data_IF_501987271245
#
_entry.id   IF_501987271245
#
_cell.length_a   1.000
_cell.length_b   1.000
_cell.length_c   1.000
_cell.angle_alpha   90.00
_cell.angle_beta   90.00
_cell.angle_gamma   90.00
#
_symmetry.space_group_name_H-M   'P 1'
#
loop_
_entity.id
_entity.type
_entity.pdbx_description
1 polymer ?
#
# COMPACT_ATOMS: atom_id res chain seq x y z
N UNK A 1 37.81 -6.21 63.68
CA UNK A 1 37.61 -5.31 62.56
C UNK A 1 36.86 -5.58 61.31
N UNK A 2 35.80 -4.88 61.06
CA UNK A 2 34.78 -5.40 60.52
C UNK A 2 34.57 -5.33 58.90
N UNK A 3 35.06 -5.91 58.25
CA UNK A 3 35.17 -5.40 56.81
C UNK A 3 34.19 -5.52 55.68
N UNK A 4 33.26 -4.28 55.45
CA UNK A 4 32.13 -4.45 55.07
C UNK A 4 32.54 -4.69 53.55
N UNK A 5 31.77 -5.58 52.50
CA UNK A 5 31.82 -5.38 51.63
C UNK A 5 30.62 -4.66 50.76
N UNK A 6 31.01 -3.98 50.18
CA UNK A 6 29.89 -3.16 49.50
C UNK A 6 29.85 -3.55 48.13
N UNK A 7 28.94 -4.36 47.66
CA UNK A 7 28.61 -4.81 46.54
C UNK A 7 28.17 -3.79 45.54
N UNK A 8 28.99 -3.25 44.49
CA UNK A 8 27.98 -2.31 43.23
C UNK A 8 27.61 -2.69 42.38
N UNK A 9 25.76 -2.95 42.74
CA UNK A 9 25.14 -3.46 41.60
C UNK A 9 25.01 -2.83 40.24
N UNK A 10 25.66 -3.09 39.39
CA UNK A 10 26.18 -2.46 37.82
C UNK A 10 24.20 -2.56 37.30
N UNK A 11 23.70 -1.63 37.28
CA UNK A 11 22.59 -2.06 36.64
C UNK A 11 22.41 -1.69 35.22
N UNK A 12 22.59 -2.63 34.51
CA UNK A 12 22.68 -2.41 33.09
C UNK A 12 21.29 -2.16 32.45
N UNK A 13 20.98 -1.11 31.83
CA UNK A 13 19.80 -0.37 31.40
C UNK A 13 19.66 -1.15 30.10
N UNK A 14 19.18 -2.20 29.71
CA UNK A 14 18.71 -2.48 28.34
C UNK A 14 18.16 -1.59 27.90
N UNK A 15 18.67 -0.76 26.78
CA UNK A 15 18.00 0.18 25.93
C UNK A 15 17.18 -0.70 24.49
N UNK A 16 15.77 -1.07 24.98
CA UNK A 16 15.76 -1.69 24.10
C UNK A 16 15.33 -0.54 22.83
N UNK A 17 15.53 -0.64 21.50
CA UNK A 17 15.34 -0.21 20.47
C UNK A 17 13.98 0.27 20.01
N UNK A 18 13.89 1.99 19.97
CA UNK A 18 12.11 1.86 19.67
C UNK A 18 11.74 1.65 18.37
N UNK A 19 11.10 1.30 18.33
CA UNK A 19 10.60 0.56 16.93
C UNK A 19 9.93 1.67 16.22
N UNK A 20 10.84 1.80 14.78
CA UNK A 20 10.56 3.52 14.28
C UNK A 20 8.92 3.22 14.07
N UNK A 21 8.57 4.80 13.95
CA UNK A 21 6.59 4.88 14.10
C UNK A 21 6.74 5.93 12.88
N UNK A 22 5.62 6.73 12.59
CA UNK A 22 5.40 7.87 11.86
C UNK A 22 4.47 8.30 12.76
N UNK A 23 4.96 8.71 13.80
CA UNK A 23 3.82 9.54 14.88
C UNK A 23 3.49 11.19 14.82
N UNK A 24 5.25 11.95 14.23
CA UNK A 24 5.07 12.90 13.74
C UNK A 24 4.36 13.41 12.31
N UNK A 25 4.63 12.60 11.16
CA UNK A 25 3.70 12.94 10.29
C UNK A 25 2.49 12.52 10.53
N UNK A 26 1.59 11.78 10.92
CA UNK A 26 0.27 11.49 11.15
C UNK A 26 -0.12 11.83 12.48
N UNK A 27 0.23 12.86 12.88
CA UNK A 27 -0.05 13.58 13.98
C UNK A 27 -1.11 14.34 13.80
N UNK A 28 -1.99 14.60 14.72
CA UNK A 28 -3.85 14.98 14.39
C UNK A 28 -4.38 14.52 12.93
N UNK A 29 -4.42 13.40 12.65
CA UNK A 29 -4.90 12.96 12.06
C UNK A 29 -6.12 11.53 11.80
N UNK A 30 -6.97 11.95 11.92
CA UNK A 30 -8.39 11.18 12.35
C UNK A 30 -8.03 9.85 11.43
N UNK A 31 -8.15 9.97 10.15
CA UNK A 31 -7.85 9.81 8.30
C UNK A 31 -7.28 10.16 7.71
N UNK A 32 -6.18 9.64 6.09
CA UNK A 32 -5.68 9.25 5.56
C UNK A 32 -5.75 8.86 4.51
N UNK A 33 -6.27 10.17 3.72
CA UNK A 33 -6.72 10.24 2.02
C UNK A 33 -5.40 9.90 1.29
N UNK A 34 -5.31 8.78 0.45
CA UNK A 34 -4.23 8.17 -0.72
C UNK A 34 -4.85 7.52 -1.87
N UNK A 35 -3.99 8.04 -2.84
CA UNK A 35 -4.07 7.12 -4.31
C UNK A 35 -3.07 7.10 -5.00
N UNK A 36 -2.25 5.41 -4.91
CA UNK A 36 -1.34 4.94 -5.63
C UNK A 36 -1.53 5.21 -7.03
N UNK A 37 -0.43 6.18 -7.72
CA UNK A 37 -0.64 5.64 -9.66
C UNK A 37 0.59 4.79 -9.50
N UNK A 38 0.41 3.47 -10.29
CA UNK A 38 0.88 2.20 -10.33
C UNK A 38 1.30 2.13 -11.72
N UNK A 39 2.42 1.89 -12.24
CA UNK A 39 2.99 2.04 -13.36
C UNK A 39 4.16 0.80 -13.52
N UNK A 40 4.23 0.12 -12.43
CA UNK A 40 5.13 -0.87 -12.63
C UNK A 40 4.96 -2.16 -14.11
N UNK A 41 5.75 -2.65 -14.25
CA UNK A 41 6.12 -3.29 -15.53
C UNK A 41 5.97 -4.94 -15.31
N UNK A 42 6.57 -5.24 -13.76
CA UNK A 42 6.69 -6.90 -13.84
C UNK A 42 5.35 -7.58 -12.62
N UNK A 43 5.74 -8.72 -12.47
CA UNK A 43 5.11 -9.19 -11.29
C UNK A 43 5.38 -9.43 -10.06
N UNK A 44 6.56 -8.88 -9.83
CA UNK A 44 7.86 -9.03 -8.58
C UNK A 44 7.39 -7.94 -8.07
N UNK A 45 7.75 -6.71 -8.84
CA UNK A 45 7.30 -5.36 -8.34
C UNK A 45 6.02 -5.04 -8.31
N UNK A 46 5.54 -5.71 -8.92
CA UNK A 46 3.78 -6.01 -8.24
C UNK A 46 3.70 -6.02 -6.75
N UNK A 47 3.99 -7.31 -6.76
CA UNK A 47 4.00 -8.39 -5.42
C UNK A 47 4.84 -7.39 -4.40
N UNK A 48 5.63 -6.92 -4.66
CA UNK A 48 6.21 -5.92 -3.41
C UNK A 48 5.67 -5.05 -3.20
N UNK A 49 5.23 -4.64 -4.10
CA UNK A 49 4.08 -3.25 -3.97
C UNK A 49 2.58 -3.45 -3.14
N UNK A 50 2.27 -5.02 -3.34
CA UNK A 50 0.76 -5.26 -3.00
C UNK A 50 1.22 -5.13 -1.72
N UNK A 51 2.43 -5.74 -0.89
CA UNK A 51 2.90 -6.13 0.71
C UNK A 51 3.03 -4.88 0.78
N UNK A 52 3.67 -3.71 0.60
CA UNK A 52 3.91 -2.40 0.97
C UNK A 52 2.78 -1.72 0.98
N UNK A 53 1.80 -1.87 0.54
CA UNK A 53 0.60 -1.55 0.25
C UNK A 53 -0.36 -2.00 2.35
N UNK A 54 -0.28 -3.22 2.40
CA UNK A 54 -0.49 -3.69 3.32
C UNK A 54 0.03 -3.43 4.64
N UNK A 55 1.93 -3.38 4.57
CA UNK A 55 1.90 -2.81 5.61
C UNK A 55 1.89 -1.16 5.49
N UNK A 56 1.61 -0.60 4.69
CA UNK A 56 1.22 0.95 4.80
C UNK A 56 -0.26 1.08 5.37
N UNK A 57 -1.08 0.22 5.64
CA UNK A 57 -2.79 0.45 5.91
C UNK A 57 -2.33 0.46 7.01
N UNK A 58 -1.39 -1.37 7.71
CA UNK A 58 -1.61 -2.00 8.99
C UNK A 58 -1.00 -0.74 9.71
N UNK A 59 0.34 0.03 9.26
CA UNK A 59 0.94 0.75 10.04
C UNK A 59 0.12 1.79 10.76
N UNK A 60 -0.75 2.92 9.53
CA UNK A 60 -1.63 4.25 10.06
C UNK A 60 -2.96 3.31 11.06
N UNK A 61 -3.24 2.03 10.56
CA UNK A 61 -4.52 1.82 11.42
C UNK A 61 -3.83 1.72 12.96
N UNK A 62 -2.35 1.04 12.96
CA UNK A 62 -1.82 0.82 14.47
C UNK A 62 -1.30 1.79 14.93
N UNK A 63 -1.28 3.45 14.53
CA UNK A 63 -1.12 4.30 14.83
C UNK A 63 -2.37 5.43 15.17
N UNK A 64 -3.23 4.73 15.50
CA UNK A 64 -5.03 5.64 15.30
C UNK A 64 -5.86 5.97 14.05
N UNK A 65 -4.82 6.22 12.67
CA UNK A 65 -5.05 7.33 11.40
C UNK A 65 -5.90 5.95 10.50
N UNK A 66 -7.38 6.12 10.57
CA UNK A 66 -8.16 5.66 9.42
C UNK A 66 -7.54 5.58 7.89
N UNK A 67 -7.39 4.41 7.12
CA UNK A 67 -6.74 4.69 5.85
C UNK A 67 -7.91 4.63 4.99
N UNK A 68 -7.88 5.92 3.87
CA UNK A 68 -8.62 5.66 2.62
C UNK A 68 -7.25 5.40 1.41
N UNK A 69 -7.73 3.96 0.81
CA UNK A 69 -6.78 4.22 -0.05
C UNK A 69 -7.14 3.99 -1.20
N UNK A 70 -6.60 3.71 -2.62
CA UNK A 70 -7.01 4.01 -3.98
C UNK A 70 -5.94 3.41 -4.62
N UNK A 71 -5.76 2.39 -5.00
CA UNK A 71 -4.78 1.89 -6.15
C UNK A 71 -4.97 1.65 -7.67
N UNK A 72 -4.32 2.93 -8.69
CA UNK A 72 -5.11 2.82 -9.55
C UNK A 72 -3.61 2.42 -10.75
N UNK A 73 -3.89 1.88 -11.89
CA UNK A 73 -2.96 0.91 -12.75
C UNK A 73 -3.05 1.39 -14.02
N UNK A 74 -1.63 2.20 -14.56
CA UNK A 74 -1.68 2.86 -15.94
C UNK A 74 0.03 2.03 -16.57
N UNK A 75 -0.35 2.38 -17.91
CA UNK A 75 0.60 2.36 -18.36
C UNK A 75 0.97 0.69 -18.73
N UNK A 76 2.09 0.34 -18.60
CA UNK A 76 2.35 -1.23 -19.44
C UNK A 76 1.79 -2.22 -18.12
N UNK A 77 2.03 -1.39 -16.90
CA UNK A 77 1.11 -2.76 -15.98
C UNK A 77 -0.28 -2.73 -15.76
N UNK A 78 -0.79 -2.67 -16.74
CA UNK A 78 -1.83 -3.34 -16.86
C UNK A 78 -2.43 -4.63 -17.60
N UNK A 79 -1.19 -4.87 -17.60
CA UNK A 79 -0.84 -6.13 -18.77
C UNK A 79 -0.81 -7.25 -17.49
N UNK A 80 -0.65 -6.50 -16.28
CA UNK A 80 -0.22 -8.03 -15.34
C UNK A 80 -1.41 -8.16 -14.49
N UNK A 81 -2.61 -7.12 -15.01
CA UNK A 81 -3.77 -7.70 -14.16
C UNK A 81 -4.88 -8.74 -14.40
N UNK A 82 -4.68 -9.77 -15.06
CA UNK A 82 -5.55 -10.59 -15.94
C UNK A 82 -4.79 -11.93 -15.24
N UNK A 83 -6.28 -12.95 -15.17
CA UNK A 83 -6.33 -13.79 -14.67
C UNK A 83 -5.26 -15.12 -15.02
N UNK A 84 -4.82 -14.72 -16.72
CA UNK A 84 -3.70 -15.66 -17.12
C UNK A 84 -2.36 -15.09 -16.43
N UNK A 85 -1.87 -14.11 -16.01
CA UNK A 85 -0.76 -13.30 -15.33
C UNK A 85 -0.45 -13.59 -14.12
N UNK A 86 -1.85 -13.47 -13.40
CA UNK A 86 -1.42 -13.52 -11.52
C UNK A 86 -1.99 -14.84 -11.30
N UNK A 87 -0.74 -15.50 -10.50
CA UNK A 87 -0.65 -16.44 -9.57
C UNK A 87 -1.85 -16.26 -8.31
N UNK A 88 -2.34 -17.73 -7.97
CA UNK A 88 -3.19 -16.86 -6.68
C UNK A 88 -2.64 -16.63 -5.34
N UNK A 89 -1.26 -16.52 -5.14
CA UNK A 89 -0.64 -15.98 -4.09
C UNK A 89 -0.76 -14.43 -4.15
N UNK A 90 -0.32 -13.87 -5.65
CA UNK A 90 -0.91 -12.25 -5.64
C UNK A 90 -2.45 -11.81 -5.62
N UNK A 91 -3.45 -12.82 -6.11
CA UNK A 91 -4.85 -12.42 -6.03
C UNK A 91 -5.29 -12.48 -4.50
N UNK A 92 -4.48 -13.28 -3.41
CA UNK A 92 -4.95 -13.32 -2.63
C UNK A 92 -4.69 -12.17 -1.83
N UNK A 93 -3.17 -11.18 -2.19
CA UNK A 93 -3.05 -10.14 -1.66
C UNK A 93 -4.16 -9.09 -1.97
N UNK A 94 -4.61 -9.26 -3.19
CA UNK A 94 -5.76 -8.18 -3.87
C UNK A 94 -7.04 -8.14 -2.84
N UNK A 95 -7.03 -9.41 -2.69
CA UNK A 95 -8.33 -10.07 -1.65
C UNK A 95 -8.59 -9.52 0.03
N UNK A 96 -6.95 -9.48 0.01
CA UNK A 96 -6.78 -8.80 1.39
C UNK A 96 -6.90 -7.54 1.52
N UNK A 97 -6.51 -6.89 0.80
CA UNK A 97 -6.58 -5.51 1.08
C UNK A 97 -7.94 -4.88 0.53
N UNK A 98 -8.69 -5.33 -0.63
CA UNK A 98 -9.85 -5.45 -0.57
C UNK A 98 -11.27 -5.39 0.76
N UNK A 99 -11.16 -6.30 1.56
CA UNK A 99 -11.46 -7.27 2.84
C UNK A 99 -11.19 -5.98 3.92
N UNK A 100 -10.25 -4.83 3.54
CA UNK A 100 -9.49 -4.11 4.58
C UNK A 100 -9.66 -2.94 3.99
N UNK A 101 -10.75 -2.75 2.78
CA UNK A 101 -11.29 -1.47 1.74
C UNK A 101 -10.38 -0.46 0.97
N UNK A 102 -9.35 -1.23 0.87
CA UNK A 102 -8.63 -0.35 -0.68
C UNK A 102 -9.65 -0.80 -1.90
N UNK A 103 -8.99 -0.22 -2.74
CA UNK A 103 -10.13 0.34 -3.88
C UNK A 103 -8.81 -0.14 -4.96
N UNK A 104 -9.14 -0.85 -5.80
CA UNK A 104 -8.19 -0.58 -7.17
C UNK A 104 -9.22 -0.89 -8.36
N UNK A 105 -8.03 0.23 -9.23
CA UNK A 105 -9.11 0.42 -10.62
C UNK A 105 -7.88 0.51 -11.24
N UNK A 106 -8.44 -0.08 -12.90
CA UNK A 106 -7.66 -0.28 -14.13
C UNK A 106 -7.88 0.54 -14.90
N UNK A 107 -6.66 1.65 -15.97
CA UNK A 107 -7.16 2.07 -17.40
C UNK A 107 -7.82 1.54 -18.23
N UNK A 108 -8.67 1.69 -18.86
CA UNK A 108 -9.56 0.84 -20.05
C UNK A 108 -8.70 1.85 -21.40
N UNK A 109 -8.10 2.75 -21.25
CA UNK A 109 -6.96 3.61 -22.04
C UNK A 109 -5.70 2.99 -22.38
N UNK A 110 -5.39 2.77 -21.39
CA UNK A 110 -3.96 1.93 -20.88
C UNK A 110 -4.24 0.29 -21.45
N UNK A 111 -5.20 -0.42 -21.30
CA UNK A 111 -5.47 -1.81 -21.89
C UNK A 111 -5.67 -1.74 -22.90
N UNK A 112 -6.13 -0.70 -23.80
CA UNK A 112 -6.53 -0.79 -25.13
C UNK A 112 -4.87 -0.55 -26.39
N UNK A 113 -3.95 0.72 -25.25
CA UNK A 113 -2.67 0.78 -25.64
C UNK A 113 -1.81 -0.10 -25.50
N UNK A 114 -1.88 -0.52 -24.67
CA UNK A 114 -0.51 -1.86 -24.31
C UNK A 114 -1.31 -3.23 -24.71
N UNK A 115 -2.28 -3.17 -25.31
CA UNK A 115 -3.26 -4.68 -25.88
C UNK A 115 -3.49 -5.41 -24.83
N UNK A 116 -3.81 -5.38 -23.75
CA UNK A 116 -4.37 -5.75 -22.40
C UNK A 116 -5.87 -5.72 -22.42
N UNK A 117 -5.84 -7.41 -22.28
CA UNK A 117 -7.27 -7.73 -22.96
C UNK A 117 -8.68 -7.53 -21.45
N UNK A 118 -9.40 -5.94 -21.48
CA UNK A 118 -10.33 -6.65 -20.34
C UNK A 118 -11.19 -7.43 -20.56
N UNK A 119 -11.50 -8.41 -20.89
CA UNK A 119 -12.17 -9.65 -20.51
C UNK A 119 -11.84 -10.24 -19.62
N UNK A 120 -10.31 -10.51 -19.80
CA UNK A 120 -9.45 -11.29 -19.39
C UNK A 120 -9.03 -10.39 -17.30
N UNK A 121 -9.62 -8.83 -17.02
CA UNK A 121 -8.89 -8.49 -16.46
C UNK A 121 -10.04 -9.75 -14.98
N UNK A 122 -9.02 -9.60 -14.06
CA UNK A 122 -9.35 -9.93 -12.77
C UNK A 122 -10.23 -9.15 -12.01
N UNK A 123 -11.19 -10.34 -11.61
CA UNK A 123 -12.46 -9.44 -10.70
C UNK A 123 -12.26 -8.39 -9.43
N UNK A 124 -11.54 -8.54 -9.28
CA UNK A 124 -10.78 -7.94 -7.87
C UNK A 124 -10.60 -6.21 -8.11
N UNK A 125 -10.41 -5.94 -9.17
CA UNK A 125 -10.25 -4.58 -10.21
C UNK A 125 -10.88 -4.05 -10.79
N UNK A 126 -11.33 -3.26 -10.26
CA UNK A 126 -12.59 -2.13 -11.17
C UNK A 126 -11.75 -1.66 -12.39
N UNK A 127 -12.33 -1.54 -13.77
CA UNK A 127 -12.18 -0.68 -15.36
C UNK A 127 -12.66 0.20 -14.57
N UNK A 128 -11.87 1.31 -15.14
CA UNK A 128 -12.47 2.80 -15.42
C UNK A 128 -11.96 3.26 -16.73
N UNK A 129 -12.86 4.22 -17.32
CA UNK A 129 -12.47 4.71 -18.76
C UNK A 129 -11.00 5.44 -18.95
N UNK A 130 -10.87 6.30 -18.19
CA UNK A 130 -9.71 6.65 -17.91
C UNK A 130 -9.02 7.13 -16.77
N UNK A 131 -7.88 6.76 -16.02
CA UNK A 131 -7.54 6.45 -14.65
C UNK A 131 -7.27 8.22 -14.25
N UNK A 132 -6.42 9.12 -15.64
CA UNK A 132 -6.55 10.05 -15.35
C UNK A 132 -7.80 11.12 -14.90
N UNK A 133 -8.73 11.09 -14.90
CA UNK A 133 -9.94 11.30 -14.17
C UNK A 133 -10.26 10.75 -13.05
N UNK A 134 -9.78 9.68 -12.82
CA UNK A 134 -9.49 9.15 -11.17
C UNK A 134 -8.36 9.65 -10.13
N UNK A 135 -7.46 10.22 -10.84
CA UNK A 135 -6.38 10.80 -10.40
C UNK A 135 -7.02 12.56 -10.01
N UNK A 136 -7.36 13.10 -11.11
CA UNK A 136 -8.18 14.65 -10.64
C UNK A 136 -9.29 14.22 -9.93
N UNK A 137 -9.85 13.72 -10.17
CA UNK A 137 -11.04 13.47 -8.86
C UNK A 137 -10.96 12.85 -7.06
N UNK A 138 -9.98 12.02 -7.64
CA UNK A 138 -9.84 11.44 -5.69
C UNK A 138 -8.53 12.72 -5.46
N UNK A 139 -7.68 12.94 -6.06
CA UNK A 139 -7.28 14.52 -5.34
C UNK A 139 -8.20 15.84 -5.31
N UNK A 140 -8.91 15.76 -6.00
CA UNK A 140 -9.79 16.85 -5.83
C UNK A 140 -10.72 16.72 -4.80
N UNK A 141 -11.05 15.26 -3.92
CA UNK A 141 -11.48 15.07 -2.71
C UNK A 141 -10.80 14.93 -1.46
N UNK A 142 -9.39 15.19 -1.94
CA UNK A 142 -8.24 15.52 -0.97
C UNK A 142 -7.25 14.31 -0.79
N UNK A 143 -7.40 13.45 -1.72
CA UNK A 143 -6.58 12.30 -1.69
C UNK A 143 -5.21 13.22 -2.36
N UNK A 144 -4.05 12.69 -1.60
CA UNK A 144 -2.62 12.84 -1.69
C UNK A 144 -2.17 11.33 -2.70
N UNK A 145 -1.45 12.49 -3.96
CA UNK A 145 -0.96 11.14 -4.81
C UNK A 145 0.66 10.51 -4.13
N UNK A 146 0.37 9.02 -5.07
CA UNK A 146 2.04 8.31 -4.46
C UNK A 146 2.13 7.91 -5.87
N UNK A 147 3.02 8.08 -6.88
CA UNK A 147 3.21 7.36 -8.06
C UNK A 147 4.64 5.90 -7.66
N UNK A 148 4.25 5.32 -7.95
CA UNK A 148 4.65 3.88 -8.28
C UNK A 148 5.53 3.87 -9.72
N UNK A 149 6.81 3.33 -9.63
CA UNK A 149 7.42 3.15 -10.76
C UNK A 149 7.82 2.05 -10.97
#
# INVERSE_FOLDING_TARGET
>A
MLVTLLTLACSTTLYAAQKPDDREALAGLKSAKVIFDVRVPDVEKLLFNLNLFNETFDGMVSQGVKPEMVVVFRGPGVRLLTAATLDEEVRELFRALIKKGVRFEACAVAMRVFKADPVGLIPEVKLVANVFNSLIGYQNKGYAMIAIN
#
